data_IF_350538650347
#
_entry.id   IF_350538650347
#
_cell.length_a   1.000
_cell.length_b   1.000
_cell.length_c   1.000
_cell.angle_alpha   90.00
_cell.angle_beta   90.00
_cell.angle_gamma   90.00
#
_symmetry.space_group_name_H-M   'P 1'
#
loop_
_entity.id
_entity.type
_entity.pdbx_description
1 polymer ?
#
# COMPACT_ATOMS: atom_id res chain seq x y z
N UNK A 1 19.24 -9.96 -24.90
CA UNK A 1 18.86 -9.02 -23.51
C UNK A 1 19.97 -7.69 -23.63
N UNK A 2 19.22 -6.38 -23.85
CA UNK A 2 19.98 -5.00 -23.85
C UNK A 2 20.30 -4.78 -22.74
N UNK A 3 21.63 -5.18 -22.62
CA UNK A 3 22.43 -4.15 -20.92
C UNK A 3 21.67 -2.88 -20.61
N UNK A 4 20.77 -3.18 -20.03
CA UNK A 4 20.22 -1.86 -19.19
C UNK A 4 21.45 -1.26 -18.36
N UNK A 5 21.93 -0.02 -18.53
CA UNK A 5 23.06 0.42 -17.54
C UNK A 5 22.75 0.47 -16.91
N UNK A 6 23.78 -0.01 -15.61
CA UNK A 6 23.51 0.65 -13.73
C UNK A 6 22.95 1.30 -13.27
N UNK A 7 21.79 1.75 -13.76
CA UNK A 7 20.97 3.30 -13.55
C UNK A 7 21.71 3.83 -12.07
N UNK A 8 21.97 4.82 -11.87
CA UNK A 8 22.14 5.88 -10.47
C UNK A 8 21.05 5.89 -9.80
N UNK A 9 20.51 4.75 -9.12
CA UNK A 9 19.82 4.51 -8.52
C UNK A 9 20.20 5.22 -6.58
N UNK A 10 19.00 6.47 -6.07
CA UNK A 10 19.05 7.40 -5.52
C UNK A 10 18.02 7.24 -4.28
N UNK A 11 16.94 6.36 -4.57
CA UNK A 11 15.60 6.38 -3.83
C UNK A 11 15.06 5.08 -3.95
N UNK A 12 15.03 3.92 -2.92
CA UNK A 12 14.55 2.73 -3.25
C UNK A 12 13.18 2.76 -2.32
N UNK A 13 11.84 2.13 -2.85
CA UNK A 13 10.72 2.36 -2.60
C UNK A 13 10.03 1.08 -2.75
N UNK A 14 9.34 0.67 -1.32
CA UNK A 14 9.03 -0.84 -1.49
C UNK A 14 7.26 -0.90 -1.01
N UNK A 15 6.43 -1.65 -1.40
CA UNK A 15 4.92 -2.13 -0.37
C UNK A 15 6.17 -2.29 0.73
N UNK A 16 5.21 -2.75 1.81
CA UNK A 16 5.51 -3.67 2.90
C UNK A 16 4.50 -4.92 3.18
N UNK A 17 3.57 -4.87 2.52
CA UNK A 17 2.65 -6.50 3.05
C UNK A 17 2.55 -7.30 1.96
N UNK A 18 3.43 -9.00 2.15
CA UNK A 18 3.64 -9.83 0.95
C UNK A 18 5.04 -9.33 0.18
N UNK A 19 5.64 -8.22 0.49
CA UNK A 19 6.95 -7.31 -0.09
C UNK A 19 8.12 -7.48 0.70
N UNK A 20 8.03 -6.74 2.06
CA UNK A 20 8.68 -6.74 2.87
C UNK A 20 8.75 -7.92 3.78
N UNK A 21 7.38 -7.76 4.01
CA UNK A 21 6.95 -8.53 5.45
C UNK A 21 6.05 -9.85 5.03
N UNK A 22 5.68 -10.72 5.82
CA UNK A 22 4.71 -11.89 5.15
C UNK A 22 3.39 -10.94 6.86
N UNK A 23 2.34 -11.50 5.89
CA UNK A 23 1.11 -11.37 7.11
C UNK A 23 1.62 -11.37 8.42
N UNK A 24 1.79 -10.79 9.16
CA UNK A 24 1.47 -10.81 10.78
C UNK A 24 3.14 -10.96 11.52
N UNK A 25 3.92 -10.81 10.54
CA UNK A 25 5.55 -10.55 10.84
C UNK A 25 5.90 -9.39 11.03
N UNK A 26 7.23 -9.42 11.43
CA UNK A 26 8.18 -8.00 11.73
C UNK A 26 9.21 -8.41 10.01
N UNK A 27 9.94 -7.11 10.23
CA UNK A 27 10.95 -7.49 9.30
C UNK A 27 12.03 -8.48 9.58
N UNK A 28 12.38 -9.45 8.22
CA UNK A 28 13.51 -10.03 8.40
C UNK A 28 14.84 -9.14 8.73
N UNK A 29 16.13 -9.88 9.19
CA UNK A 29 17.18 -9.01 9.28
C UNK A 29 17.49 -9.05 8.10
N UNK A 30 17.23 -9.69 6.93
CA UNK A 30 18.14 -9.66 5.75
C UNK A 30 17.35 -7.89 5.16
N UNK A 31 16.01 -7.61 5.84
CA UNK A 31 15.62 -6.06 5.06
C UNK A 31 16.55 -5.09 5.85
N UNK A 32 16.54 -5.32 7.08
CA UNK A 32 17.16 -4.49 8.20
C UNK A 32 18.15 -4.22 8.04
N UNK A 33 19.69 -5.27 7.36
CA UNK A 33 20.95 -5.16 6.60
C UNK A 33 20.71 -4.51 5.35
N UNK A 34 19.93 -4.41 4.61
CA UNK A 34 19.95 -3.97 3.37
C UNK A 34 19.57 -2.64 3.66
N UNK A 35 18.75 -2.12 4.32
CA UNK A 35 18.17 -0.62 4.82
C UNK A 35 19.63 -0.32 5.33
N UNK A 36 20.38 -0.61 6.10
CA UNK A 36 21.25 0.10 7.06
C UNK A 36 22.26 0.14 5.52
N UNK A 37 23.14 -1.13 4.24
CA UNK A 37 23.59 -0.74 3.55
C UNK A 37 23.38 0.58 2.61
N UNK A 38 21.85 0.57 2.38
CA UNK A 38 21.57 1.33 1.39
C UNK A 38 21.79 3.03 2.13
N UNK A 39 21.62 3.21 3.54
CA UNK A 39 21.97 4.29 4.37
C UNK A 39 23.49 4.59 4.27
N UNK A 40 24.09 3.79 4.43
CA UNK A 40 25.87 3.91 4.09
C UNK A 40 26.38 4.17 2.71
N UNK A 41 25.69 3.94 1.68
CA UNK A 41 26.07 4.11 0.15
C UNK A 41 24.90 5.93 0.01
N UNK A 42 24.48 6.54 0.56
CA UNK A 42 23.55 7.79 0.53
C UNK A 42 22.47 7.63 -0.24
N UNK A 43 22.24 6.02 -0.31
CA UNK A 43 20.67 5.65 -1.13
C UNK A 43 19.72 5.78 -0.19
N UNK A 44 18.68 6.98 -0.74
CA UNK A 44 17.42 6.33 0.26
C UNK A 44 16.08 5.83 0.35
N UNK A 45 15.94 5.88 1.57
CA UNK A 45 14.52 4.38 1.64
C UNK A 45 13.29 4.54 2.12
N UNK A 46 12.04 4.52 1.65
CA UNK A 46 10.64 4.80 2.02
C UNK A 46 9.83 3.65 1.55
N UNK A 47 8.56 4.09 1.99
CA UNK A 47 7.53 2.54 2.27
C UNK A 47 6.61 3.36 0.90
N UNK A 48 6.00 2.73 0.35
CA UNK A 48 4.49 3.10 -0.87
C UNK A 48 3.67 1.95 -0.17
N UNK A 49 2.61 1.84 0.86
CA UNK A 49 1.76 0.99 1.28
C UNK A 49 0.32 1.37 0.99
N UNK A 50 -0.77 0.33 1.45
CA UNK A 50 -2.24 0.25 1.29
C UNK A 50 -2.56 0.79 3.13
N UNK A 51 -1.52 0.50 3.72
CA UNK A 51 -1.64 1.00 5.38
C UNK A 51 -1.72 2.20 5.81
N UNK A 52 -2.21 2.71 6.57
CA UNK A 52 -2.63 3.68 7.79
C UNK A 52 -1.43 4.33 8.02
N UNK A 53 -1.01 5.21 8.65
CA UNK A 53 0.18 6.20 8.77
C UNK A 53 0.36 5.59 10.21
N UNK A 54 -0.45 5.39 11.17
CA UNK A 54 0.11 4.80 12.40
C UNK A 54 0.37 2.84 12.22
N UNK A 55 0.26 2.34 11.41
CA UNK A 55 0.90 0.98 11.14
C UNK A 55 1.89 0.82 10.26
N UNK A 56 2.34 2.26 9.67
CA UNK A 56 3.62 2.58 9.01
C UNK A 56 4.58 2.70 10.02
N UNK A 57 4.04 3.67 10.67
CA UNK A 57 5.41 4.76 11.91
C UNK A 57 6.56 3.84 12.24
N UNK A 58 5.63 2.57 13.19
CA UNK A 58 6.86 1.58 13.74
C UNK A 58 8.07 1.60 12.96
N UNK A 59 7.35 0.57 12.19
CA UNK A 59 8.53 0.16 10.79
C UNK A 59 9.27 1.57 9.93
N UNK A 60 8.57 2.49 10.05
CA UNK A 60 9.87 3.64 9.31
C UNK A 60 11.11 4.00 10.41
N UNK A 61 10.46 4.18 11.44
CA UNK A 61 11.19 4.21 13.05
C UNK A 61 12.39 3.08 13.11
N UNK A 62 11.67 2.34 12.83
CA UNK A 62 12.77 0.56 12.76
C UNK A 62 13.91 0.56 11.93
N UNK A 63 13.92 1.12 11.06
CA UNK A 63 14.64 1.49 9.76
C UNK A 63 15.36 2.83 9.47
N UNK A 64 14.98 3.57 10.65
CA UNK A 64 15.14 5.00 10.70
C UNK A 64 14.99 5.67 8.98
N UNK A 65 13.87 5.88 8.81
CA UNK A 65 13.07 6.75 7.50
C UNK A 65 12.77 7.96 8.19
N UNK A 66 13.62 8.79 7.44
CA UNK A 66 13.27 10.22 7.79
C UNK A 66 12.43 10.74 6.53
N UNK A 67 12.59 10.24 5.49
CA UNK A 67 11.79 11.20 4.48
C UNK A 67 10.38 10.71 4.01
N UNK A 68 9.72 11.56 3.20
CA UNK A 68 8.37 11.17 3.35
C UNK A 68 7.81 9.65 2.79
N UNK A 69 6.70 9.33 3.40
CA UNK A 69 6.28 7.91 3.14
C UNK A 69 5.10 7.98 2.51
N UNK A 70 4.47 7.35 1.57
CA UNK A 70 3.33 6.88 1.04
C UNK A 70 2.49 5.85 1.53
N UNK A 71 0.87 6.23 1.83
CA UNK A 71 0.46 5.44 2.82
C UNK A 71 -1.19 5.60 2.19
N UNK A 72 -1.80 4.90 2.56
CA UNK A 72 -3.28 4.45 2.14
C UNK A 72 -3.04 4.30 0.36
N UNK A 73 -2.65 3.27 -0.03
CA UNK A 73 -2.04 3.41 -1.68
C UNK A 73 -1.78 4.72 -2.40
N UNK A 74 -1.20 5.53 -1.64
CA UNK A 74 -0.40 7.00 -2.17
C UNK A 74 -1.78 7.86 -2.17
N UNK A 75 -2.80 8.24 -1.63
CA UNK A 75 -4.04 8.96 -1.06
C UNK A 75 -3.38 10.06 0.12
N UNK A 76 -2.47 9.64 0.99
CA UNK A 76 -1.97 9.81 1.84
C UNK A 76 -0.40 10.46 2.26
N UNK A 77 -0.14 11.36 2.01
CA UNK A 77 1.63 11.30 1.95
C UNK A 77 1.96 12.13 3.38
N UNK A 78 2.71 11.23 3.96
CA UNK A 78 3.08 11.93 5.88
C UNK A 78 4.67 11.69 6.14
N UNK A 79 5.20 12.77 6.90
CA UNK A 79 6.70 12.49 7.45
C UNK A 79 6.37 12.54 8.92
N UNK A 80 6.83 11.86 9.92
CA UNK A 80 6.86 11.34 11.02
C UNK A 80 5.25 11.65 11.43
N UNK A 81 4.97 12.86 11.87
CA UNK A 81 3.62 12.94 12.27
C UNK A 81 3.39 14.37 11.76
N UNK A 82 3.33 14.36 10.65
CA UNK A 82 2.99 15.14 9.29
C UNK A 82 2.49 14.90 8.29
N UNK A 83 1.33 15.39 8.00
CA UNK A 83 0.56 15.05 6.73
C UNK A 83 1.33 16.13 5.71
N UNK A 84 1.82 15.51 4.78
CA UNK A 84 2.26 16.52 3.98
C UNK A 84 0.98 16.69 2.68
N UNK A 85 0.30 15.49 2.28
CA UNK A 85 -0.67 15.59 1.37
C UNK A 85 -1.48 14.67 1.57
N UNK A 86 -2.92 14.69 1.05
CA UNK A 86 -3.84 14.04 1.27
C UNK A 86 -5.59 14.47 0.07
N UNK A 87 -5.58 13.02 -0.22
CA UNK A 87 -6.58 12.72 -0.77
C UNK A 87 -7.60 12.13 -0.41
N UNK A 88 -8.81 12.64 0.18
CA UNK A 88 -9.66 11.68 0.79
C UNK A 88 -10.93 11.43 -0.27
N UNK A 89 -11.61 10.40 -0.03
CA UNK A 89 -12.86 10.06 -1.22
C UNK A 89 -13.88 10.68 -0.30
N UNK A 90 -15.15 10.94 -0.99
CA UNK A 90 -16.48 11.66 0.05
C UNK A 90 -17.28 10.12 -0.35
N UNK A 91 -17.88 9.99 1.17
CA UNK A 91 -18.77 8.89 1.30
C UNK A 91 -19.62 8.42 0.19
N UNK A 92 -20.36 9.85 0.47
CA UNK A 92 -21.95 9.75 -0.44
C UNK A 92 -21.58 8.81 -1.87
N UNK A 93 -20.57 9.69 -2.57
CA UNK A 93 -19.98 8.50 -3.54
C UNK A 93 -20.15 7.34 -3.38
N UNK A 94 -19.56 6.29 -2.68
CA UNK A 94 -19.40 4.57 -1.92
C UNK A 94 -21.07 4.55 -1.32
N UNK A 95 -21.89 5.53 -1.17
CA UNK A 95 -22.91 4.84 -0.44
C UNK A 95 -23.46 3.81 -0.73
N UNK A 96 -24.38 3.69 -2.45
CA UNK A 96 -25.03 2.64 -3.22
C UNK A 96 -23.93 1.10 -2.37
N UNK A 97 -22.76 1.37 -2.69
CA UNK A 97 -22.18 0.10 -2.96
C UNK A 97 -21.61 -0.18 -1.07
N UNK A 98 -21.97 0.54 -0.12
CA UNK A 98 -22.01 0.77 1.40
C UNK A 98 -22.84 -0.33 1.71
N UNK A 99 -23.68 0.62 1.10
CA UNK A 99 -25.31 -0.06 1.89
C UNK A 99 -25.70 -1.48 1.50
N UNK A 100 -25.06 -2.03 -0.17
CA UNK A 100 -24.91 -3.22 -0.57
C UNK A 100 -24.39 -4.29 0.28
N UNK A 101 -23.02 -3.90 0.79
CA UNK A 101 -21.98 -4.77 1.56
C UNK A 101 -22.90 -5.04 2.80
N UNK A 102 -23.38 -3.52 3.97
CA UNK A 102 -24.34 -3.82 4.19
C UNK A 102 -25.49 -4.39 4.88
N UNK A 103 -25.78 -4.73 3.60
CA UNK A 103 -27.44 -5.65 3.80
C UNK A 103 -26.96 -7.32 3.34
N UNK A 104 -25.14 -7.26 3.29
CA UNK A 104 -25.04 -8.60 3.17
C UNK A 104 -24.09 -9.19 4.38
N UNK A 105 -24.31 -7.89 5.44
CA UNK A 105 -23.39 -8.27 6.65
C UNK A 105 -22.01 -8.27 6.09
N UNK A 106 -21.23 -8.16 5.42
CA UNK A 106 -19.80 -7.97 4.93
C UNK A 106 -19.50 -6.66 6.44
N UNK A 107 -18.15 -6.56 6.77
CA UNK A 107 -17.70 -5.70 7.83
C UNK A 107 -17.21 -4.72 6.56
N UNK A 108 -18.01 -3.38 6.55
CA UNK A 108 -17.33 -2.05 6.36
C UNK A 108 -16.42 -1.36 7.33
N UNK A 109 -14.85 -1.13 6.87
CA UNK A 109 -14.47 0.15 7.77
C UNK A 109 -14.35 1.36 6.80
N UNK A 110 -14.00 2.34 7.55
CA UNK A 110 -13.65 3.63 6.86
C UNK A 110 -12.85 4.44 7.59
N UNK A 111 -11.52 5.00 6.80
CA UNK A 111 -10.41 5.75 7.68
C UNK A 111 -11.02 7.15 7.99
N UNK A 112 -10.82 8.12 9.01
CA UNK A 112 -10.49 9.30 9.19
C UNK A 112 -9.30 10.01 10.06
N UNK A 113 -8.85 10.46 9.46
CA UNK A 113 -7.85 11.28 10.18
C UNK A 113 -6.52 10.08 10.85
N UNK A 114 -6.96 9.48 10.05
CA UNK A 114 -5.83 7.89 10.23
C UNK A 114 -6.36 7.36 11.75
N UNK A 115 -7.52 7.31 11.74
CA UNK A 115 -8.48 6.45 12.76
C UNK A 115 -9.20 5.77 10.97
N UNK A 116 -9.40 4.52 12.43
CA UNK A 116 -10.02 3.61 11.09
C UNK A 116 -11.95 2.74 12.20
N UNK A 117 -12.72 3.02 11.41
CA UNK A 117 -14.09 2.88 12.25
C UNK A 117 -14.57 1.77 11.65
N UNK A 118 -15.29 1.19 12.29
CA UNK A 118 -16.50 -0.32 11.90
C UNK A 118 -17.90 0.37 11.55
N UNK A 119 -18.38 0.59 10.68
CA UNK A 119 -19.48 1.31 10.25
C UNK A 119 -20.47 0.54 11.03
N UNK A 120 -20.64 -0.81 10.95
CA UNK A 120 -21.68 -1.32 11.91
C UNK A 120 -21.09 -2.91 12.36
N UNK A 121 -21.35 -3.15 13.55
CA UNK A 121 -21.26 -4.29 14.21
C UNK A 121 -21.85 -5.54 13.75
N UNK A 122 -20.98 -6.44 12.88
CA UNK A 122 -21.60 -7.75 12.78
C UNK A 122 -20.80 -8.96 13.73
N UNK A 123 -21.16 -10.58 13.02
CA UNK A 123 -21.00 -11.46 13.91
C UNK A 123 -19.32 -11.40 13.62
N UNK A 124 -18.69 -11.15 12.58
CA UNK A 124 -17.21 -10.76 12.40
C UNK A 124 -16.29 -9.64 13.40
N UNK A 125 -16.91 -8.83 13.22
CA UNK A 125 -16.63 -7.92 14.22
C UNK A 125 -16.46 -8.59 15.17
N UNK A 126 -17.45 -9.04 16.24
CA UNK A 126 -18.07 -9.32 17.53
C UNK A 126 -16.64 -10.31 17.77
N UNK A 127 -16.79 -11.05 16.74
CA UNK A 127 -15.44 -12.57 17.18
C UNK A 127 -14.07 -11.71 16.95
N UNK A 128 -14.04 -11.16 16.31
CA UNK A 128 -12.68 -10.51 16.31
C UNK A 128 -12.36 -9.63 17.68
N UNK A 129 -13.45 -8.58 17.97
CA UNK A 129 -12.99 -8.19 19.28
C UNK A 129 -12.73 -8.96 20.53
N UNK A 130 -13.43 -10.39 20.18
CA UNK A 130 -13.90 -11.59 21.67
C UNK A 130 -12.15 -12.07 21.51
N UNK A 131 -11.90 -12.35 20.20
CA UNK A 131 -10.11 -12.85 20.07
C UNK A 131 -9.28 -11.95 20.39
N UNK A 132 -9.04 -10.66 20.21
CA UNK A 132 -8.21 -9.63 20.00
C UNK A 132 -8.51 -8.37 21.31
N UNK A 133 -9.17 -9.17 22.22
CA UNK A 133 -9.69 -8.27 22.80
C UNK A 133 -9.66 -6.50 22.71
N UNK A 134 -9.83 -6.32 21.34
CA UNK A 134 -10.27 -4.70 20.99
C UNK A 134 -10.05 -4.95 19.40
N UNK A 135 -11.00 -3.83 19.10
CA UNK A 135 -11.61 -3.70 17.23
C UNK A 135 -11.37 -2.38 17.14
N UNK A 136 -11.93 -1.98 15.88
CA UNK A 136 -12.54 -0.47 14.99
C UNK A 136 -13.34 -0.12 16.35
N UNK A 137 -13.46 1.16 16.36
CA UNK A 137 -14.54 1.51 17.11
C UNK A 137 -15.64 1.40 15.97
N UNK A 138 -16.94 1.22 16.70
CA UNK A 138 -18.23 1.30 15.67
C UNK A 138 -18.42 2.78 15.88
N UNK A 139 -18.76 3.36 14.55
CA UNK A 139 -19.66 4.61 14.29
C UNK A 139 -19.95 4.59 13.07
N UNK A 140 -21.58 3.90 12.72
CA UNK A 140 -21.84 4.54 11.62
C UNK A 140 -22.15 5.71 11.47
N UNK A 141 -22.29 5.87 9.92
CA UNK A 141 -22.26 6.93 9.06
C UNK A 141 -24.24 7.73 9.41
N UNK A 142 -24.24 8.65 9.91
CA UNK A 142 -25.82 9.36 10.17
C UNK A 142 -26.35 10.00 8.77
N UNK A 143 -27.78 10.14 8.61
CA UNK A 143 -28.01 10.53 7.12
C UNK A 143 -27.53 11.76 6.54
N UNK A 144 -27.37 12.89 7.45
CA UNK A 144 -26.91 13.98 7.34
C UNK A 144 -25.26 13.91 6.96
N UNK A 145 -24.76 12.96 7.34
CA UNK A 145 -23.47 13.28 7.38
C UNK A 145 -22.53 12.15 6.24
N UNK A 146 -23.69 12.03 5.28
CA UNK A 146 -22.70 11.38 3.94
C UNK A 146 -21.80 12.42 3.25
N UNK A 147 -22.71 13.37 2.83
CA UNK A 147 -22.73 14.39 1.94
C UNK A 147 -20.94 14.91 2.45
N UNK A 148 -20.68 14.91 3.42
CA UNK A 148 -19.67 15.69 5.01
C UNK A 148 -18.79 14.92 4.87
N UNK A 149 -18.64 13.70 4.98
CA UNK A 149 -17.44 13.20 5.32
C UNK A 149 -16.78 12.70 4.27
N UNK A 150 -15.36 12.83 4.20
CA UNK A 150 -14.56 12.62 3.55
C UNK A 150 -13.21 11.22 4.46
N UNK A 151 -13.18 10.42 3.69
CA UNK A 151 -12.50 9.18 3.84
C UNK A 151 -11.21 9.34 3.48
N UNK A 152 -10.31 8.93 4.25
CA UNK A 152 -9.12 8.65 3.48
C UNK A 152 -8.79 7.27 2.76
N UNK A 153 -9.48 6.32 3.03
CA UNK A 153 -9.69 5.16 2.45
C UNK A 153 -10.70 4.23 2.77
N UNK A 154 -11.74 3.23 2.17
CA UNK A 154 -12.87 2.43 2.98
C UNK A 154 -12.24 0.77 2.16
N UNK A 155 -12.46 0.08 3.37
CA UNK A 155 -12.17 -1.37 3.45
C UNK A 155 -13.42 -2.23 3.27
N UNK A 156 -13.90 -2.99 2.14
CA UNK A 156 -14.92 -3.77 2.92
C UNK A 156 -14.33 -5.76 2.59
N UNK A 157 -14.65 -6.27 3.71
CA UNK A 157 -14.14 -7.57 3.82
C UNK A 157 -15.57 -8.14 4.01
N UNK A 158 -15.30 -9.81 3.24
CA UNK A 158 -16.10 -10.71 3.39
C UNK A 158 -15.35 -11.88 4.03
N UNK A 159 -15.44 -12.66 5.17
CA UNK A 159 -14.76 -14.28 5.57
C UNK A 159 -15.50 -15.26 5.19
N UNK A 160 -16.86 -15.04 3.71
CA UNK A 160 -17.11 -16.17 3.45
C UNK A 160 -16.87 -16.15 2.09
N UNK A 161 -15.97 -15.00 1.42
CA UNK A 161 -15.52 -14.80 0.04
C UNK A 161 -17.01 -14.58 -0.70
N UNK A 162 -17.42 -13.83 -0.34
CA UNK A 162 -18.79 -13.40 -2.12
C UNK A 162 -18.45 -11.62 -2.13
N UNK A 163 -17.08 -11.17 -2.35
CA UNK A 163 -17.09 -9.81 -2.66
C UNK A 163 -17.26 -9.69 -3.65
N UNK A 164 -17.11 -10.92 -5.18
CA UNK A 164 -18.10 -10.48 -6.11
C UNK A 164 -19.22 -10.39 -6.70
N UNK A 165 -20.28 -10.51 -5.29
CA UNK A 165 -21.23 -10.27 -5.53
C UNK A 165 -21.60 -8.21 -5.09
N UNK A 166 -20.81 -8.06 -5.06
CA UNK A 166 -20.66 -6.00 -4.96
C UNK A 166 -19.98 -5.55 -6.93
N UNK A 167 -19.79 -6.27 -7.37
CA UNK A 167 -19.13 -5.98 -8.14
C UNK A 167 -20.47 -5.31 -9.41
N UNK A 168 -21.68 -5.20 -9.32
CA UNK A 168 -22.29 -4.52 -9.77
C UNK A 168 -22.30 -2.89 -9.52
N UNK A 169 -21.75 -2.59 -7.93
CA UNK A 169 -22.22 -1.46 -7.72
C UNK A 169 -20.51 -1.08 -7.39
N UNK A 170 -19.33 -1.25 -8.10
CA UNK A 170 -18.32 -1.32 -8.53
C UNK A 170 -17.99 -0.31 -9.81
N UNK A 171 -18.65 -0.73 -10.62
CA UNK A 171 -18.92 -0.17 -11.77
C UNK A 171 -19.35 1.31 -12.18
N UNK A 172 -20.13 1.86 -11.34
CA UNK A 172 -20.39 3.34 -11.59
C UNK A 172 -19.23 4.06 -10.50
N UNK A 173 -18.54 3.13 -10.24
CA UNK A 173 -17.24 4.17 -9.19
C UNK A 173 -16.11 4.31 -10.11
N UNK A 174 -16.07 3.73 -11.63
CA UNK A 174 -14.26 3.53 -12.24
C UNK A 174 -14.64 5.27 -13.17
N UNK A 175 -13.41 5.64 -12.15
CA UNK A 175 -13.07 6.67 -12.71
C UNK A 175 -12.86 7.83 -11.48
N UNK A 176 -13.52 7.98 -10.36
CA UNK A 176 -13.48 8.57 -9.53
C UNK A 176 -13.11 7.79 -8.04
N UNK A 177 -12.99 6.16 -8.12
CA UNK A 177 -12.51 5.50 -7.06
C UNK A 177 -12.02 4.06 -7.80
N UNK A 178 -10.30 4.19 -7.08
CA UNK A 178 -9.44 3.07 -7.26
C UNK A 178 -9.50 2.18 -6.48
N UNK A 179 -9.80 0.57 -6.56
CA UNK A 179 -10.76 -0.59 -6.05
C UNK A 179 -9.68 -1.64 -6.35
N UNK A 180 -8.87 -1.85 -5.06
CA UNK A 180 -7.96 -3.14 -5.29
C UNK A 180 -8.74 -4.18 -4.37
N UNK A 181 -8.59 -5.41 -5.18
CA UNK A 181 -9.25 -6.61 -4.36
C UNK A 181 -8.48 -7.33 -3.85
N UNK A 182 -8.73 -7.92 -2.68
CA UNK A 182 -7.57 -8.96 -1.95
C UNK A 182 -8.45 -10.65 -2.31
N UNK A 183 -8.28 -11.12 -3.51
CA UNK A 183 -9.10 -12.02 -3.72
C UNK A 183 -10.60 -11.71 -3.84
N UNK A 184 -11.82 -13.11 -3.27
CA UNK A 184 -12.87 -12.96 -2.89
C UNK A 184 -13.10 -12.16 -1.49
N UNK A 185 -12.34 -12.35 -0.73
CA UNK A 185 -12.05 -11.68 0.81
C UNK A 185 -12.12 -10.01 1.43
N UNK A 186 -11.91 -9.49 -0.06
CA UNK A 186 -11.96 -8.27 0.64
C UNK A 186 -12.07 -7.00 -0.41
N UNK A 187 -12.06 -5.74 -0.32
CA UNK A 187 -11.61 -5.21 -1.19
C UNK A 187 -11.67 -3.27 -0.51
N UNK A 188 -10.40 -2.74 -1.39
CA UNK A 188 -10.11 -1.15 -0.40
C UNK A 188 -9.80 -0.28 -1.96
N UNK A 189 -10.82 0.57 -1.14
CA UNK A 189 -11.25 2.02 -2.05
C UNK A 189 -10.92 3.04 -1.71
N UNK A 190 -9.94 3.78 -2.71
CA UNK A 190 -8.75 4.89 -2.17
C UNK A 190 -9.73 5.95 -3.58
N UNK A 191 -9.21 6.86 -3.28
CA UNK A 191 -9.52 8.47 -4.69
C UNK A 191 -8.52 7.69 -5.66
N UNK A 192 -9.29 8.01 -6.83
CA UNK A 192 -8.65 7.45 -8.71
C UNK A 192 -8.01 8.59 -8.47
N UNK A 193 -6.45 8.12 -9.53
CA UNK A 193 -5.57 9.02 -9.65
C UNK A 193 -4.76 9.30 -8.36
N UNK A 194 -4.79 8.49 -7.81
CA UNK A 194 -3.68 8.81 -6.44
C UNK A 194 -3.12 7.58 -5.81
N UNK A 195 -2.87 6.79 -6.80
CA UNK A 195 -2.32 5.37 -6.48
C UNK A 195 -0.97 5.55 -5.73
N UNK A 196 -0.30 4.34 -5.47
CA UNK A 196 1.11 3.99 -5.25
C UNK A 196 1.94 5.27 -5.96
N UNK A 197 1.82 4.95 -7.03
CA UNK A 197 2.83 5.47 -8.48
C UNK A 197 2.93 7.50 -8.16
N UNK A 198 1.36 7.57 -8.13
CA UNK A 198 1.54 9.12 -7.60
C UNK A 198 2.39 9.52 -6.18
N UNK A 199 1.93 9.17 -5.03
CA UNK A 199 2.45 9.43 -4.26
C UNK A 199 4.00 9.12 -4.26
N UNK A 200 4.60 8.06 -4.96
CA UNK A 200 6.02 7.90 -5.11
C UNK A 200 6.67 9.10 -6.10
N UNK A 201 6.27 9.71 -7.07
CA UNK A 201 6.13 11.01 -8.02
C UNK A 201 6.34 12.44 -7.06
N UNK A 202 5.83 12.24 -5.93
CA UNK A 202 5.46 13.39 -5.34
C UNK A 202 6.76 13.26 -3.94
N UNK A 203 6.62 12.31 -3.51
CA UNK A 203 8.07 12.20 -2.80
C UNK A 203 9.95 12.30 -3.63
N UNK A 204 9.28 11.51 -4.76
CA UNK A 204 10.48 12.19 -6.11
C UNK A 204 10.90 13.20 -5.94
N UNK A 205 9.80 14.28 -6.47
CA UNK A 205 9.40 15.94 -6.71
C UNK A 205 9.44 16.81 -5.75
N UNK A 206 9.42 16.12 -4.38
CA UNK A 206 10.12 16.95 -2.65
C UNK A 206 11.42 16.93 -2.61
N UNK A 207 12.42 15.38 -3.05
CA UNK A 207 13.49 15.16 -2.94
C UNK A 207 14.32 15.73 -3.89
N UNK A 208 14.04 16.20 -5.11
CA UNK A 208 15.09 16.61 -6.46
C UNK A 208 15.32 15.16 -7.41
N UNK A 209 14.35 14.17 -6.95
CA UNK A 209 14.83 12.95 -7.47
C UNK A 209 13.80 12.89 -8.70
N UNK A 210 14.47 12.12 -9.81
CA UNK A 210 14.03 11.62 -10.85
C UNK A 210 13.03 10.23 -10.36
N UNK A 211 12.05 10.32 -11.08
CA UNK A 211 11.75 8.90 -11.25
C UNK A 211 12.00 7.53 -12.02
N UNK A 212 13.46 7.80 -12.72
CA UNK A 212 14.75 6.88 -13.67
C UNK A 212 15.74 6.27 -12.75
N UNK A 213 15.74 7.33 -11.09
CA UNK A 213 16.52 7.02 -10.16
C UNK A 213 15.63 6.18 -9.04
N UNK A 214 14.73 5.62 -9.60
CA UNK A 214 13.91 4.91 -7.78
C UNK A 214 14.51 3.04 -9.12
N UNK A 215 14.32 2.06 -7.87
CA UNK A 215 14.46 1.14 -7.69
C UNK A 215 12.65 0.83 -6.89
N UNK A 216 11.51 0.23 -7.36
CA UNK A 216 10.72 0.22 -6.74
C UNK A 216 9.87 -1.44 -6.65
N UNK A 217 9.92 -1.75 -5.40
CA UNK A 217 9.66 -3.31 -5.11
C UNK A 217 8.39 -3.34 -4.85
N UNK A 218 7.56 -4.50 -5.40
CA UNK A 218 6.41 -5.00 -4.76
C UNK A 218 5.82 -6.06 -5.32
N UNK A 219 4.68 -6.56 -4.87
CA UNK A 219 3.91 -8.10 -5.07
C UNK A 219 2.57 -7.93 -5.69
N UNK A 220 1.92 -6.87 -5.86
CA UNK A 220 0.81 -7.38 -6.14
C UNK A 220 -0.01 -5.95 -6.83
N UNK A 221 -1.13 -5.94 -7.34
CA UNK A 221 -1.55 -5.28 -8.52
C UNK A 221 -1.64 -3.53 -8.38
N UNK A 222 -1.62 -3.16 -7.06
CA UNK A 222 -1.87 -2.04 -6.74
C UNK A 222 -0.52 -1.33 -6.57
N UNK A 223 0.67 -2.12 -7.18
CA UNK A 223 2.38 -1.79 -7.21
C UNK A 223 2.77 -2.27 -8.83
N UNK A 224 1.72 -2.17 -9.68
CA UNK A 224 1.95 -2.14 -10.86
C UNK A 224 2.31 -0.92 -11.28
N UNK A 225 1.59 0.09 -11.53
CA UNK A 225 2.09 1.54 -12.24
C UNK A 225 3.44 1.77 -11.01
N UNK A 226 3.35 1.88 -10.10
CA UNK A 226 4.63 2.25 -9.85
C UNK A 226 5.77 1.37 -9.78
N UNK A 227 5.97 -0.26 -10.32
CA UNK A 227 6.42 -0.89 -10.82
C UNK A 227 6.92 0.10 -12.01
N UNK A 228 6.32 0.08 -12.67
CA UNK A 228 6.30 0.25 -14.33
C UNK A 228 7.12 1.75 -14.59
N UNK A 229 6.68 3.27 -13.64
CA UNK A 229 7.05 4.19 -13.98
C UNK A 229 8.01 4.71 -13.39
N UNK A 230 8.89 3.35 -12.14
CA UNK A 230 10.25 3.56 -11.80
C UNK A 230 11.42 3.43 -13.04
N UNK A 231 12.92 3.67 -12.30
CA UNK A 231 13.76 3.53 -12.92
C UNK A 231 14.01 1.76 -13.39
N UNK A 232 14.08 1.20 -12.37
CA UNK A 232 13.77 -0.29 -12.20
C UNK A 232 12.94 -0.54 -11.72
N UNK A 233 11.88 -1.31 -11.87
CA UNK A 233 10.62 -2.13 -11.15
C UNK A 233 10.78 -3.20 -11.37
N UNK A 234 11.21 -4.11 -9.62
CA UNK A 234 11.16 -5.22 -9.44
C UNK A 234 9.78 -6.03 -8.69
N UNK A 235 9.91 -6.88 -8.72
CA UNK A 235 8.65 -7.90 -8.11
C UNK A 235 9.17 -9.32 -7.36
N UNK A 236 8.80 -9.10 -6.04
CA UNK A 236 9.51 -10.66 -5.08
C UNK A 236 8.75 -11.58 -5.92
N UNK A 237 9.66 -12.91 -5.46
CA UNK A 237 8.97 -14.42 -5.72
C UNK A 237 7.89 -15.21 -5.69
N UNK A 238 7.05 -14.39 -4.63
CA UNK A 238 5.73 -14.18 -4.21
C UNK A 238 4.48 -13.37 -4.84
N UNK A 239 5.31 -12.58 -5.63
CA UNK A 239 4.50 -11.92 -6.42
C UNK A 239 3.54 -12.29 -7.19
N UNK A 240 2.32 -11.67 -7.87
CA UNK A 240 1.11 -11.84 -8.36
C UNK A 240 2.00 -12.30 -10.05
N UNK A 241 1.15 -12.77 -10.81
CA UNK A 241 2.18 -13.28 -12.03
C UNK A 241 1.64 -12.00 -13.27
N UNK A 242 0.89 -10.89 -12.99
CA UNK A 242 0.24 -9.62 -13.29
C UNK A 242 1.88 -8.83 -13.36
N UNK A 243 1.83 -8.68 -11.90
CA UNK A 243 2.83 -7.45 -11.15
C UNK A 243 4.56 -8.56 -12.08
N UNK A 244 5.09 -9.60 -11.90
CA UNK A 244 5.83 -10.61 -12.47
C UNK A 244 5.83 -9.73 -13.66
N UNK A 245 5.00 -9.91 -14.60
CA UNK A 245 5.09 -9.79 -15.85
C UNK A 245 5.06 -8.22 -16.47
N UNK A 246 4.60 -7.24 -15.46
CA UNK A 246 5.39 -5.71 -16.04
C UNK A 246 6.39 -5.52 -14.94
N UNK A 247 6.78 -6.31 -14.26
CA UNK A 247 8.32 -5.82 -13.11
C UNK A 247 9.73 -6.28 -14.66
N UNK A 248 10.76 -5.06 -14.12
CA UNK A 248 11.82 -5.68 -15.12
C UNK A 248 12.60 -6.72 -14.84
N UNK A 249 12.42 -6.93 -13.46
CA UNK A 249 12.74 -8.08 -12.80
C UNK A 249 12.35 -9.01 -11.90
N UNK A 250 12.39 -9.80 -11.40
CA UNK A 250 11.84 -10.90 -9.98
C UNK A 250 12.71 -11.67 -9.53
N UNK A 251 12.57 -11.47 -8.04
CA UNK A 251 13.42 -11.94 -6.90
C UNK A 251 13.38 -13.43 -7.01
N UNK A 252 14.21 -14.47 -6.62
CA UNK A 252 14.09 -15.91 -6.37
C UNK A 252 13.34 -16.38 -5.23
N UNK A 253 13.64 -15.10 -4.20
CA UNK A 253 13.33 -15.29 -2.93
C UNK A 253 12.25 -14.70 -2.76
N UNK A 254 10.90 -15.38 -1.62
CA UNK A 254 9.90 -14.62 -1.41
C UNK A 254 10.01 -13.35 -0.45
N UNK A 255 9.19 -12.60 -0.24
CA UNK A 255 8.79 -11.31 0.44
C UNK A 255 10.08 -10.96 1.05
N UNK A 256 10.72 -10.45 2.20
CA UNK A 256 11.51 -9.81 2.98
C UNK A 256 13.37 -10.29 2.21
N UNK A 257 13.26 -11.46 2.17
CA UNK A 257 14.28 -11.99 1.63
C UNK A 257 14.39 -12.00 -0.04
N UNK A 258 13.22 -11.84 -0.57
CA UNK A 258 13.31 -11.41 -2.10
C UNK A 258 13.31 -9.86 -2.28
N UNK A 259 13.03 -9.03 -1.38
CA UNK A 259 13.19 -7.63 -1.64
C UNK A 259 14.78 -7.21 -1.35
N UNK A 260 15.21 -7.98 -0.43
CA UNK A 260 16.81 -8.27 0.06
C UNK A 260 18.17 -8.65 -0.49
N UNK A 261 17.10 -9.71 -1.52
CA UNK A 261 18.00 -10.50 -2.72
C UNK A 261 18.06 -9.04 -3.94
N UNK A 262 16.98 -8.17 -4.04
CA UNK A 262 16.37 -7.64 -5.45
C UNK A 262 17.50 -5.97 -4.93
N UNK A 263 17.16 -5.84 -3.65
CA UNK A 263 18.41 -4.32 -3.28
C UNK A 263 19.61 -4.64 -3.04
N UNK A 264 20.30 -6.50 -2.74
CA UNK A 264 21.57 -6.29 -2.73
C UNK A 264 22.61 -5.86 -4.32
N UNK A 265 21.47 -6.87 -5.21
CA UNK A 265 21.74 -7.14 -6.66
C UNK A 265 22.12 -5.87 -7.39
N UNK A 266 20.82 -4.66 -6.98
CA UNK A 266 20.59 -3.76 -8.25
C UNK A 266 21.65 -2.31 -7.16
N UNK A 267 21.80 -2.67 -5.93
CA UNK A 267 21.89 -1.15 -5.27
C UNK A 267 23.27 -1.51 -4.57
N UNK A 268 23.85 -2.83 -4.33
CA UNK A 268 24.99 -2.97 -2.95
C UNK A 268 25.64 -3.97 -3.88
N UNK A 269 25.68 -4.72 -4.74
CA UNK A 269 27.23 -5.29 -5.59
C UNK A 269 28.16 -4.13 -6.55
N UNK A 270 28.75 -4.33 -6.17
CA UNK A 270 30.16 -3.70 -7.19
C UNK A 270 30.14 -4.92 -8.33
N UNK A 271 29.91 -3.88 -9.60
CA UNK A 271 30.53 -4.83 -10.99
C UNK A 271 31.32 -5.33 -11.13
N UNK A 272 32.26 -6.32 -10.53
CA UNK A 272 33.39 -6.84 -11.19
C UNK A 272 33.79 -6.45 -12.76
N UNK A 273 34.51 -5.96 -12.87
CA UNK A 273 34.85 -5.03 -13.72
C UNK A 273 35.72 -6.44 -14.82
#
# INVERSE_FOLDING_TARGET
MTEKRKKDIRLVVSDIDGTLIRRGEGFPKEVEQAAAELKKREILFTFASGRLPYMITPFAESLGIEIPVCACNGTLLYRKDEILEKHPLCLLELRPLIEAALLREMTVLYSLNGTEYCMRENEAVRRKRAERGSYHPIRPVREEEWESLWADKVNISDEQGEISSLLEWEQPLEGSCEITHYGNQGLEIVRAGFGKAYGVRQICAGLGISMEQVLAIGDNENDNEMLTQAGIGAAVGNAEAATKACADLTARKESGAGAAEIIRRICLEENEK
#
